data_IF_455399413331
#
_entry.id   IF_455399413331
#
_cell.length_a   1.000
_cell.length_b   1.000
_cell.length_c   1.000
_cell.angle_alpha   90.00
_cell.angle_beta   90.00
_cell.angle_gamma   90.00
#
_symmetry.space_group_name_H-M   'P 1'
#
loop_
_entity.id
_entity.type
_entity.pdbx_description
1 polymer ?
#
# COMPACT_ATOMS: atom_id res chain seq x y z
N UNK A 1 101.98 -11.88 40.01
CA UNK A 1 100.97 -12.72 39.53
C UNK A 1 100.08 -12.78 40.32
N UNK A 2 99.89 -12.19 41.85
CA UNK A 2 98.07 -12.27 42.29
C UNK A 2 97.47 -11.13 41.56
N UNK A 3 98.09 -9.74 41.61
CA UNK A 3 97.44 -8.55 40.57
C UNK A 3 96.37 -9.22 39.25
N UNK A 4 96.97 -9.73 38.78
CA UNK A 4 96.55 -10.33 37.15
C UNK A 4 95.83 -11.58 37.48
N UNK A 5 95.58 -12.48 38.46
CA UNK A 5 94.53 -13.27 39.22
C UNK A 5 93.36 -12.22 39.46
N UNK A 6 93.77 -11.29 40.43
CA UNK A 6 92.57 -10.47 41.08
C UNK A 6 91.77 -9.88 39.97
N UNK A 7 92.77 -9.24 38.94
CA UNK A 7 91.69 -8.75 37.79
C UNK A 7 90.64 -8.99 36.92
N UNK A 8 91.31 -10.71 36.62
CA UNK A 8 90.70 -11.38 35.72
C UNK A 8 89.21 -12.14 36.51
N UNK A 9 89.84 -12.06 38.05
CA UNK A 9 88.68 -12.93 38.95
C UNK A 9 87.32 -11.07 38.78
N UNK A 10 87.56 -10.05 39.01
CA UNK A 10 86.72 -8.83 38.84
C UNK A 10 86.28 -8.57 37.73
N UNK A 11 86.97 -8.59 36.52
CA UNK A 11 86.59 -8.87 35.00
C UNK A 11 85.30 -10.05 34.84
N UNK A 12 85.49 -11.26 35.25
CA UNK A 12 84.75 -12.33 35.61
C UNK A 12 83.17 -12.23 35.87
N UNK A 13 83.10 -11.31 37.34
CA UNK A 13 82.26 -11.03 38.04
C UNK A 13 81.51 -10.28 37.73
N UNK A 14 82.24 -9.04 36.60
CA UNK A 14 81.59 -7.95 36.38
C UNK A 14 80.51 -8.78 34.98
N UNK A 15 81.10 -9.57 34.29
CA UNK A 15 80.86 -10.55 32.87
C UNK A 15 79.25 -11.44 33.47
N UNK A 16 79.53 -12.11 34.67
CA UNK A 16 78.23 -12.63 35.13
C UNK A 16 77.22 -11.37 35.62
N UNK A 17 77.36 -10.42 36.25
CA UNK A 17 76.92 -9.26 36.79
C UNK A 17 75.69 -8.73 35.22
N UNK A 18 76.67 -8.44 34.62
CA UNK A 18 75.74 -7.83 33.22
C UNK A 18 74.95 -9.06 32.51
N UNK A 19 75.30 -10.63 32.70
CA UNK A 19 74.47 -11.63 32.26
C UNK A 19 73.09 -11.70 33.30
N UNK A 20 73.48 -11.25 34.30
CA UNK A 20 71.88 -11.35 35.46
C UNK A 20 71.53 -10.06 35.20
N UNK A 21 71.62 -8.60 34.59
CA UNK A 21 70.60 -7.37 33.81
C UNK A 21 70.64 -8.23 33.03
N UNK A 22 71.16 -8.93 32.13
CA UNK A 22 70.48 -8.79 30.46
C UNK A 22 68.86 -10.02 31.34
N UNK A 23 69.39 -10.87 31.82
CA UNK A 23 68.13 -11.91 31.71
C UNK A 23 67.16 -11.03 32.60
N UNK A 24 67.44 -10.24 33.98
CA UNK A 24 66.42 -9.11 34.11
C UNK A 24 65.79 -8.40 33.36
N UNK A 25 66.06 -7.69 32.27
CA UNK A 25 65.83 -6.97 31.07
C UNK A 25 64.72 -8.17 30.29
N UNK A 26 65.10 -8.99 30.31
CA UNK A 26 64.66 -10.18 29.16
C UNK A 26 63.27 -10.33 29.54
N UNK A 27 63.22 -10.92 31.20
CA UNK A 27 62.00 -11.06 31.64
C UNK A 27 61.15 -9.87 31.49
N UNK A 28 61.42 -8.94 31.94
CA UNK A 28 60.98 -7.34 32.26
C UNK A 28 60.35 -7.09 30.53
N UNK A 29 60.47 -7.73 29.72
CA UNK A 29 60.07 -7.35 28.33
C UNK A 29 59.36 -8.57 27.78
N UNK A 30 59.55 -9.38 28.32
CA UNK A 30 58.58 -10.53 27.63
C UNK A 30 57.06 -10.68 28.79
N UNK A 31 57.46 -10.32 30.33
CA UNK A 31 56.32 -9.92 31.16
C UNK A 31 55.24 -8.79 29.97
N UNK A 32 56.23 -7.76 29.89
CA UNK A 32 55.56 -6.63 28.89
C UNK A 32 54.66 -7.45 27.68
N UNK A 33 55.56 -8.08 26.80
CA UNK A 33 54.75 -8.44 25.87
C UNK A 33 53.62 -9.35 26.21
N UNK A 34 53.47 -10.39 27.07
CA UNK A 34 52.70 -10.76 27.79
C UNK A 34 50.99 -10.23 28.06
N UNK A 35 51.69 -9.01 28.82
CA UNK A 35 50.65 -8.46 29.31
C UNK A 35 49.83 -7.63 28.10
N UNK A 36 50.62 -7.46 27.18
CA UNK A 36 50.34 -6.41 25.36
C UNK A 36 48.94 -7.48 24.98
N UNK A 37 49.71 -9.24 24.52
CA UNK A 37 49.12 -9.90 23.85
C UNK A 37 47.98 -9.86 24.72
N UNK A 38 47.51 -10.44 26.06
CA UNK A 38 46.48 -10.82 26.77
C UNK A 38 45.68 -9.66 27.19
N UNK A 39 46.20 -8.05 26.93
CA UNK A 39 45.10 -7.43 26.50
C UNK A 39 44.38 -7.68 25.19
N UNK A 40 45.50 -7.42 24.05
CA UNK A 40 44.70 -7.47 22.73
C UNK A 40 43.91 -9.14 22.55
N UNK A 41 44.40 -10.30 23.00
CA UNK A 41 43.34 -11.31 23.14
C UNK A 41 41.80 -10.93 23.65
N UNK A 42 42.20 -10.29 25.06
CA UNK A 42 40.77 -10.23 25.43
C UNK A 42 39.54 -8.93 24.89
N UNK A 43 40.44 -7.70 24.33
CA UNK A 43 39.55 -7.02 23.49
C UNK A 43 39.29 -7.57 21.85
N UNK A 44 39.73 -8.46 21.39
CA UNK A 44 39.63 -9.48 20.23
C UNK A 44 38.12 -9.96 20.56
N UNK A 45 38.69 -10.79 21.52
CA UNK A 45 37.32 -11.83 22.09
C UNK A 45 35.72 -10.84 22.47
N UNK A 46 36.12 -9.98 22.96
CA UNK A 46 35.19 -8.92 23.40
C UNK A 46 34.72 -8.17 22.22
N UNK A 47 35.17 -8.08 21.29
CA UNK A 47 34.68 -7.92 20.08
C UNK A 47 33.81 -8.82 19.10
N UNK A 48 34.17 -10.09 19.09
CA UNK A 48 33.53 -11.20 18.80
C UNK A 48 32.15 -11.44 18.97
N UNK A 49 32.43 -11.39 20.90
CA UNK A 49 30.62 -11.38 21.60
C UNK A 49 30.04 -10.63 21.19
N UNK A 50 30.29 -9.20 20.90
CA UNK A 50 29.57 -7.78 20.67
C UNK A 50 29.14 -8.30 19.37
N UNK A 51 29.99 -8.46 18.47
CA UNK A 51 29.36 -8.81 17.27
C UNK A 51 28.55 -10.20 16.87
N UNK A 52 28.75 -10.86 17.61
CA UNK A 52 27.59 -12.15 17.61
C UNK A 52 26.57 -11.89 18.18
N UNK A 53 26.25 -11.06 19.42
CA UNK A 53 25.00 -10.40 19.79
C UNK A 53 24.64 -9.63 18.53
N UNK A 54 24.96 -8.58 18.09
CA UNK A 54 24.08 -7.45 17.00
C UNK A 54 23.68 -8.95 15.90
N UNK A 55 24.64 -9.73 15.68
CA UNK A 55 24.07 -10.16 14.55
C UNK A 55 22.89 -11.05 14.64
N UNK A 56 22.91 -11.69 15.97
CA UNK A 56 21.95 -12.40 16.52
C UNK A 56 19.98 -11.34 16.85
N UNK A 57 20.66 -10.55 16.85
CA UNK A 57 19.47 -9.22 17.36
C UNK A 57 19.33 -8.76 15.69
N UNK A 58 20.08 -8.39 14.66
CA UNK A 58 19.60 -8.18 13.35
C UNK A 58 18.90 -9.57 12.75
N UNK A 59 19.14 -11.09 13.27
CA UNK A 59 18.48 -12.08 12.55
C UNK A 59 16.92 -11.67 13.59
N UNK A 60 16.88 -11.30 14.30
CA UNK A 60 15.70 -11.45 15.30
C UNK A 60 14.56 -10.44 14.88
N UNK A 61 15.14 -9.24 14.74
CA UNK A 61 14.26 -8.17 13.89
C UNK A 61 13.82 -8.60 12.43
N UNK A 62 14.96 -9.17 11.85
CA UNK A 62 14.60 -9.64 10.30
C UNK A 62 13.22 -10.80 10.58
N UNK A 63 13.49 -11.59 11.36
CA UNK A 63 12.14 -12.57 11.82
C UNK A 63 11.04 -11.92 11.86
N UNK A 64 11.26 -10.46 12.95
CA UNK A 64 9.67 -9.75 13.36
C UNK A 64 9.06 -9.50 12.40
N UNK A 65 10.22 -8.31 11.45
CA UNK A 65 9.66 -7.77 10.14
C UNK A 65 8.81 -8.71 9.09
N UNK A 66 9.26 -9.89 9.02
CA UNK A 66 8.45 -10.98 8.52
C UNK A 66 7.71 -11.39 9.12
N UNK A 67 6.96 -11.28 9.95
CA UNK A 67 5.95 -11.30 10.91
C UNK A 67 4.77 -10.39 10.70
N UNK A 68 5.12 -9.33 10.34
CA UNK A 68 4.51 -7.92 11.14
C UNK A 68 4.20 -7.60 9.58
N UNK A 69 4.79 -8.31 8.55
CA UNK A 69 4.68 -8.43 7.23
C UNK A 69 3.18 -8.58 6.65
N UNK A 70 3.44 -10.19 6.97
CA UNK A 70 2.20 -11.44 7.07
C UNK A 70 1.01 -10.81 7.91
N UNK A 71 1.37 -10.04 9.17
CA UNK A 71 -0.21 -10.26 10.03
C UNK A 71 0.27 -8.67 10.53
N UNK A 72 -0.79 -7.85 10.02
CA UNK A 72 -1.54 -6.75 10.40
C UNK A 72 -1.72 -6.36 11.87
N UNK A 73 -0.53 -5.35 12.47
CA UNK A 73 -0.59 -4.47 13.51
C UNK A 73 -2.46 -3.88 13.74
N UNK A 74 -2.99 -4.61 14.75
CA UNK A 74 -4.24 -3.55 15.60
C UNK A 74 -3.90 -2.67 16.82
N UNK A 75 -4.55 -1.96 16.33
CA UNK A 75 -4.71 -0.63 17.42
C UNK A 75 -5.65 -0.54 17.60
N UNK A 76 -6.37 -0.76 18.92
CA UNK A 76 -7.68 -0.10 19.69
C UNK A 76 -8.08 0.98 20.37
N UNK A 77 -8.62 1.83 19.44
CA UNK A 77 -8.63 3.36 20.27
C UNK A 77 -9.88 3.88 21.54
N UNK A 78 -9.24 4.86 21.87
CA UNK A 78 -10.21 5.12 23.21
C UNK A 78 -12.10 5.24 23.01
N UNK A 79 -12.17 5.27 21.79
CA UNK A 79 -13.60 5.77 21.16
C UNK A 79 -14.16 4.21 20.83
N UNK A 80 -13.27 3.05 20.60
CA UNK A 80 -13.82 1.78 21.00
C UNK A 80 -13.38 1.26 19.45
N UNK A 81 -12.93 2.37 18.24
CA UNK A 81 -12.47 2.34 16.39
C UNK A 81 -11.64 1.18 16.67
N UNK A 82 -11.42 -0.04 15.48
CA UNK A 82 -10.34 -0.49 15.46
C UNK A 82 -9.52 -0.31 14.66
N UNK A 83 -7.65 -0.18 14.69
CA UNK A 83 -7.01 0.59 13.01
C UNK A 83 -6.26 -0.65 12.88
N UNK A 84 -6.29 -1.04 11.96
CA UNK A 84 -5.10 -1.99 11.31
C UNK A 84 -4.05 -1.74 10.19
N UNK A 85 -3.04 -2.00 10.62
CA UNK A 85 -1.40 -0.98 10.13
C UNK A 85 -0.64 -1.99 9.45
N UNK A 86 -0.12 -2.37 8.08
CA UNK A 86 1.15 -3.21 7.52
C UNK A 86 2.22 -2.46 7.40
N UNK A 87 3.26 -3.62 7.85
CA UNK A 87 4.64 -2.87 7.79
C UNK A 87 5.18 -3.09 5.61
N UNK A 88 4.02 -4.06 5.52
CA UNK A 88 3.87 -4.44 3.43
C UNK A 88 3.32 -2.92 2.92
N UNK A 89 2.85 -1.30 3.46
CA UNK A 89 1.89 -0.83 2.92
C UNK A 89 2.93 0.75 3.88
N UNK A 90 4.07 0.52 3.94
CA UNK A 90 5.21 1.42 4.51
C UNK A 90 4.62 2.06 5.98
N UNK A 91 3.83 0.95 6.75
CA UNK A 91 3.46 1.38 8.07
C UNK A 91 1.86 2.25 8.08
N UNK A 92 1.77 2.03 6.94
CA UNK A 92 0.38 2.73 6.47
C UNK A 92 -0.79 1.99 7.42
N UNK A 93 -1.93 3.04 7.30
CA UNK A 93 -3.10 2.22 7.69
C UNK A 93 -3.54 1.31 6.84
N UNK A 94 -4.16 0.12 6.74
CA UNK A 94 -4.69 -0.64 5.59
C UNK A 94 -6.39 -0.78 6.00
N UNK A 95 -6.57 -0.72 6.50
CA UNK A 95 -8.58 -0.79 7.52
C UNK A 95 -8.78 0.27 8.67
N UNK A 96 -9.97 0.03 9.25
CA UNK A 96 -10.49 1.15 9.92
C UNK A 96 -11.97 0.75 10.42
N UNK A 97 -12.07 -0.23 11.23
CA UNK A 97 -13.54 -0.29 11.87
C UNK A 97 -13.87 0.67 12.84
N UNK A 98 -14.73 1.61 12.62
CA UNK A 98 -15.32 2.19 13.39
C UNK A 98 -16.47 1.27 14.29
N UNK A 99 -16.29 2.21 15.67
CA UNK A 99 -17.36 1.88 16.81
C UNK A 99 -19.01 2.07 16.33
N UNK A 100 -19.21 2.64 15.49
CA UNK A 100 -20.25 2.26 14.45
C UNK A 100 -20.88 1.31 13.92
N UNK A 101 -19.85 0.54 13.39
CA UNK A 101 -19.93 -0.80 12.73
C UNK A 101 -19.44 -0.39 10.90
N UNK A 102 -18.91 1.23 11.01
CA UNK A 102 -18.83 1.42 9.70
C UNK A 102 -17.15 0.95 8.98
N UNK A 103 -16.84 0.53 8.04
CA UNK A 103 -15.28 -0.25 8.24
C UNK A 103 -15.10 0.96 6.52
N UNK A 104 -13.66 1.36 6.54
CA UNK A 104 -13.12 1.94 5.60
C UNK A 104 -11.94 1.14 5.53
N UNK A 105 -11.71 0.75 4.25
CA UNK A 105 -10.08 0.54 3.79
C UNK A 105 -9.65 1.31 2.88
N UNK A 106 -8.06 0.99 2.90
CA UNK A 106 -7.08 1.61 2.67
C UNK A 106 -5.92 1.79 1.83
N UNK A 107 -5.42 2.51 0.95
CA UNK A 107 -4.39 2.32 -0.37
C UNK A 107 -2.88 2.15 0.20
N UNK A 108 -2.35 1.84 -0.71
CA UNK A 108 -0.39 1.68 -0.10
C UNK A 108 -0.41 3.14 0.64
N UNK A 109 -0.38 4.00 0.29
CA UNK A 109 -0.74 5.34 1.06
C UNK A 109 -1.51 5.53 1.74
N UNK A 110 -2.47 4.52 2.52
CA UNK A 110 -3.22 5.17 3.33
C UNK A 110 -4.28 6.23 2.83
N UNK A 111 -4.30 6.24 1.99
CA UNK A 111 -5.71 7.12 1.42
C UNK A 111 -7.00 6.03 0.80
N UNK A 112 -8.23 6.36 1.80
CA UNK A 112 -8.99 5.84 1.67
C UNK A 112 -9.54 5.70 0.13
N UNK A 113 -9.99 4.32 0.05
CA UNK A 113 -10.31 3.82 -1.12
C UNK A 113 -11.61 3.04 -1.18
N UNK A 114 -12.28 2.40 -0.77
CA UNK A 114 -13.44 1.58 -0.12
C UNK A 114 -13.93 2.21 1.46
N UNK A 115 -15.23 2.37 1.43
CA UNK A 115 -16.34 2.27 2.98
C UNK A 115 -17.41 1.35 2.47
N UNK A 116 -17.55 0.70 3.66
CA UNK A 116 -19.05 -0.20 3.94
C UNK A 116 -19.86 0.50 4.91
N UNK A 117 -20.72 1.26 4.87
CA UNK A 117 -21.52 2.11 5.71
C UNK A 117 -21.96 0.71 6.83
N UNK A 118 -22.69 1.55 7.75
CA UNK A 118 -23.53 0.70 8.72
C UNK A 118 -24.39 -0.35 8.02
N UNK A 119 -25.13 -0.05 6.86
CA UNK A 119 -25.97 -0.81 6.25
C UNK A 119 -25.79 -1.90 5.21
N UNK A 120 -24.13 -2.14 4.90
CA UNK A 120 -23.41 -2.60 3.97
C UNK A 120 -23.45 -1.83 2.69
N UNK A 121 -23.72 -1.24 2.59
CA UNK A 121 -23.25 -0.42 1.31
C UNK A 121 -22.14 0.11 0.67
N UNK A 122 -21.78 -0.30 -0.19
CA UNK A 122 -20.62 -0.09 -0.78
C UNK A 122 -20.12 1.33 -0.97
N UNK A 123 -19.17 2.29 -0.95
CA UNK A 123 -18.98 3.67 -1.34
C UNK A 123 -17.39 3.31 -1.68
N UNK A 124 -16.81 3.46 -3.10
CA UNK A 124 -15.48 3.44 -3.39
C UNK A 124 -14.93 4.77 -3.88
N UNK A 125 -13.95 5.08 -3.68
CA UNK A 125 -13.12 6.72 -3.68
C UNK A 125 -12.04 6.32 -4.64
N UNK A 126 -12.11 7.38 -5.70
CA UNK A 126 -11.25 7.63 -6.40
C UNK A 126 -9.90 8.23 -6.19
N UNK A 127 -8.27 7.58 -5.96
CA UNK A 127 -7.65 8.17 -5.90
C UNK A 127 -6.46 8.18 -6.61
N UNK A 128 -4.53 8.24 -5.87
CA UNK A 128 -4.08 8.24 -6.98
C UNK A 128 -3.74 6.54 -7.54
N UNK A 129 -4.13 5.89 -6.49
CA UNK A 129 -3.67 4.41 -6.71
C UNK A 129 -4.80 3.17 -7.37
N UNK A 130 -6.13 3.88 -7.28
CA UNK A 130 -7.46 2.97 -7.35
C UNK A 130 -8.20 4.24 -8.53
N UNK A 131 -8.57 3.48 -9.45
CA UNK A 131 -9.42 3.92 -10.95
C UNK A 131 -10.38 2.97 -10.81
N UNK A 132 -11.41 3.17 -12.09
CA UNK A 132 -12.57 1.80 -12.40
C UNK A 132 -11.96 0.75 -12.46
N UNK A 133 -10.92 1.05 -13.32
CA UNK A 133 -10.39 -0.40 -14.33
C UNK A 133 -9.68 -1.31 -12.50
N UNK A 134 -9.13 -0.76 -11.48
CA UNK A 134 -8.95 -1.45 -10.34
C UNK A 134 -10.31 -2.18 -9.68
N UNK A 135 -11.04 -1.01 -9.20
CA UNK A 135 -12.67 -1.37 -9.35
C UNK A 135 -12.90 -2.87 -9.87
N UNK A 136 -12.64 -2.81 -11.61
CA UNK A 136 -13.19 -4.07 -11.98
C UNK A 136 -12.66 -4.80 -11.98
N UNK A 137 -11.55 -5.01 -11.93
CA UNK A 137 -10.38 -5.77 -11.64
C UNK A 137 -10.58 -6.75 -9.89
N UNK A 138 -11.06 -6.02 -9.03
CA UNK A 138 -11.78 -6.24 -8.02
C UNK A 138 -12.92 -6.50 -7.60
N UNK A 139 -13.65 -6.69 -9.04
CA UNK A 139 -15.35 -7.08 -9.03
C UNK A 139 -16.01 -6.60 -8.42
N UNK A 140 -15.89 -5.31 -8.44
CA UNK A 140 -17.31 -4.49 -8.09
C UNK A 140 -18.17 -4.34 -9.36
N UNK A 141 -19.19 -4.05 -8.93
CA UNK A 141 -20.63 -4.01 -10.41
C UNK A 141 -20.51 -2.80 -10.91
N UNK A 142 -20.95 -2.60 -11.82
CA UNK A 142 -20.91 -1.40 -12.05
C UNK A 142 -22.12 -0.04 -11.68
N UNK A 143 -23.10 -0.81 -11.06
CA UNK A 143 -24.44 -0.91 -10.23
C UNK A 143 -23.77 0.22 -8.50
N UNK A 144 -22.25 -0.57 -8.46
CA UNK A 144 -21.53 -0.10 -7.09
C UNK A 144 -21.00 1.04 -7.76
N UNK A 145 -20.15 1.18 -8.77
CA UNK A 145 -19.72 2.26 -9.23
C UNK A 145 -20.60 3.80 -9.27
N UNK A 146 -22.08 2.94 -10.01
CA UNK A 146 -22.72 4.34 -9.80
C UNK A 146 -23.28 4.79 -8.93
N UNK A 147 -23.47 3.49 -7.70
CA UNK A 147 -23.74 4.28 -6.36
C UNK A 147 -22.67 5.26 -5.58
N UNK A 148 -21.63 5.18 -6.16
CA UNK A 148 -20.38 5.49 -5.93
C UNK A 148 -20.05 6.85 -6.25
N UNK A 149 -20.78 7.17 -7.17
CA UNK A 149 -20.95 8.53 -7.99
C UNK A 149 -20.01 8.43 -9.28
N UNK A 150 -19.51 7.33 -9.78
CA UNK A 150 -19.14 7.19 -10.70
C UNK A 150 -19.50 7.50 -12.06
N UNK A 151 -19.80 8.49 -12.90
CA UNK A 151 -20.49 9.16 -13.91
C UNK A 151 -20.25 8.05 -14.97
N UNK A 152 -21.15 7.99 -16.20
CA UNK A 152 -21.04 7.47 -17.54
C UNK A 152 -19.54 7.49 -18.48
N UNK A 153 -18.93 8.45 -18.39
CA UNK A 153 -18.17 8.63 -18.64
C UNK A 153 -16.82 8.29 -18.34
N UNK A 154 -16.70 8.33 -16.94
CA UNK A 154 -15.73 7.26 -16.48
C UNK A 154 -15.26 6.09 -16.60
N UNK A 155 -16.39 5.31 -16.79
CA UNK A 155 -16.64 4.04 -17.21
C UNK A 155 -16.62 3.39 -18.57
N UNK A 156 -17.02 4.21 -19.69
CA UNK A 156 -17.03 3.93 -21.34
C UNK A 156 -16.56 3.55 -21.17
N UNK A 157 -14.92 3.55 -21.47
CA UNK A 157 -13.65 3.13 -21.54
C UNK A 157 -13.55 1.30 -21.76
N UNK A 158 -14.00 1.39 -20.08
CA UNK A 158 -14.33 -0.24 -19.42
C UNK A 158 -15.33 -1.26 -19.48
N UNK A 159 -16.35 -0.67 -19.82
CA UNK A 159 -17.49 -1.33 -20.27
C UNK A 159 -18.36 -0.70 -21.37
N UNK A 160 -18.87 -1.81 -22.10
CA UNK A 160 -19.92 -1.11 -23.03
C UNK A 160 -21.22 -0.91 -22.86
N UNK A 161 -22.12 -0.35 -23.70
CA UNK A 161 -23.14 0.44 -23.57
C UNK A 161 -24.33 -0.42 -22.92
N UNK A 162 -24.68 -1.72 -22.98
CA UNK A 162 -25.50 -2.08 -22.63
C UNK A 162 -25.33 -2.63 -21.26
N UNK A 163 -24.29 -3.13 -20.84
CA UNK A 163 -23.78 -2.99 -19.13
C UNK A 163 -23.78 -1.67 -18.59
N UNK A 164 -23.90 -0.68 -19.16
CA UNK A 164 -24.04 1.25 -18.27
C UNK A 164 -25.73 0.56 -18.24
N UNK A 165 -26.49 0.27 -19.43
CA UNK A 165 -27.67 -0.13 -19.45
C UNK A 165 -29.02 -0.83 -18.04
N UNK A 166 -28.11 -1.61 -18.00
CA UNK A 166 -28.29 -2.44 -17.08
C UNK A 166 -27.83 -2.38 -16.04
N UNK A 167 -26.96 -1.49 -15.51
CA UNK A 167 -26.84 -0.64 -14.68
C UNK A 167 -27.37 0.37 -13.80
N UNK A 168 -28.84 1.11 -14.83
CA UNK A 168 -29.57 1.28 -14.64
C UNK A 168 -29.07 3.43 -14.90
N UNK A 169 -27.79 3.54 -15.70
CA UNK A 169 -27.60 4.59 -16.50
C UNK A 169 -28.30 4.89 -17.70
N UNK A 170 -29.20 6.54 -17.03
CA UNK A 170 -30.05 7.00 -18.09
C UNK A 170 -29.49 7.54 -19.07
N UNK A 171 -30.69 7.96 -20.10
CA UNK A 171 -30.57 8.27 -21.63
C UNK A 171 -29.45 9.51 -21.34
N UNK A 172 -29.60 10.43 -20.19
CA UNK A 172 -28.79 11.62 -20.09
C UNK A 172 -27.71 11.52 -19.85
N UNK A 173 -27.89 10.58 -18.20
CA UNK A 173 -26.22 10.58 -18.08
C UNK A 173 -25.53 9.79 -19.37
N UNK A 174 -26.09 8.90 -20.16
CA UNK A 174 -25.06 8.26 -21.41
C UNK A 174 -24.84 9.23 -22.49
N UNK A 175 -25.85 9.78 -22.82
CA UNK A 175 -25.76 11.62 -23.56
C UNK A 175 -24.76 12.34 -23.14
N UNK A 176 -24.20 12.41 -22.00
CA UNK A 176 -24.03 13.41 -21.20
C UNK A 176 -22.24 12.62 -21.58
N UNK A 177 -21.88 11.64 -21.60
CA UNK A 177 -20.97 10.68 -21.81
C UNK A 177 -20.46 10.46 -23.19
N UNK A 178 -20.86 10.92 -24.08
CA UNK A 178 -21.21 11.16 -25.40
C UNK A 178 -21.54 9.99 -26.43
N UNK A 179 -22.03 9.14 -25.84
CA UNK A 179 -22.96 8.15 -26.36
C UNK A 179 -24.02 8.92 -27.71
N UNK A 180 -24.05 8.12 -28.78
CA UNK A 180 -24.44 8.76 -29.58
C UNK A 180 -25.66 8.17 -29.76
N UNK A 181 -27.03 8.93 -30.38
CA UNK A 181 -28.45 8.45 -30.68
C UNK A 181 -28.18 7.06 -31.29
N UNK A 182 -27.87 6.48 -32.10
CA UNK A 182 -27.60 5.45 -32.72
C UNK A 182 -27.23 4.50 -31.97
N UNK A 183 -25.92 4.55 -30.85
CA UNK A 183 -25.75 3.66 -30.17
C UNK A 183 -27.00 3.46 -29.00
N UNK A 184 -27.74 4.41 -28.64
CA UNK A 184 -28.48 4.10 -27.09
C UNK A 184 -29.73 3.25 -27.96
N UNK A 185 -29.89 3.38 -29.61
CA UNK A 185 -31.04 2.28 -30.07
C UNK A 185 -30.94 1.47 -29.99
N UNK A 186 -28.74 1.09 -30.76
CA UNK A 186 -28.97 -0.70 -30.58
C UNK A 186 -28.77 -1.64 -29.61
N UNK A 187 -28.93 -0.50 -28.27
CA UNK A 187 -29.15 -1.53 -27.03
C UNK A 187 -30.54 -1.14 -26.75
N UNK A 188 -31.35 -1.02 -27.40
CA UNK A 188 -33.03 -1.03 -27.19
C UNK A 188 -33.65 0.51 -26.56
N UNK A 189 -32.78 1.48 -26.05
CA UNK A 189 -33.39 2.73 -26.07
C UNK A 189 -34.87 2.89 -26.72
N UNK A 190 -35.43 3.88 -26.31
CA UNK A 190 -36.56 4.26 -27.30
C UNK A 190 -36.56 5.29 -27.94
N UNK A 191 -36.32 5.26 -29.33
CA UNK A 191 -36.27 6.38 -30.06
C UNK A 191 -36.81 7.82 -29.74
N UNK A 192 -38.45 7.91 -29.79
CA UNK A 192 -38.83 9.28 -29.62
C UNK A 192 -38.23 9.79 -27.84
N UNK A 193 -37.77 8.77 -27.00
CA UNK A 193 -37.29 8.81 -26.12
C UNK A 193 -35.88 9.38 -25.93
N UNK A 194 -34.88 9.28 -26.42
CA UNK A 194 -33.78 9.75 -27.42
C UNK A 194 -33.92 10.66 -28.00
N UNK A 195 -34.17 10.53 -28.93
CA UNK A 195 -34.76 11.67 -30.02
C UNK A 195 -34.97 13.18 -29.41
N UNK A 196 -35.98 12.74 -28.23
CA UNK A 196 -36.17 14.22 -26.99
C UNK A 196 -35.21 14.46 -26.59
N UNK A 197 -34.09 13.69 -25.95
CA UNK A 197 -33.11 13.70 -25.35
C UNK A 197 -32.14 14.47 -25.79
N UNK A 198 -31.76 14.46 -27.48
CA UNK A 198 -30.86 15.46 -27.67
C UNK A 198 -30.90 16.31 -28.30
N UNK A 199 -32.28 16.23 -29.19
CA UNK A 199 -32.78 17.64 -29.97
C UNK A 199 -33.56 18.59 -28.66
N UNK A 200 -34.16 18.07 -28.05
CA UNK A 200 -34.42 19.04 -26.84
C UNK A 200 -34.25 18.52 -25.70
N UNK A 201 -32.26 18.87 -25.12
CA UNK A 201 -32.12 18.39 -23.74
C UNK A 201 -32.69 19.31 -22.67
N UNK A 202 -33.12 20.08 -22.93
CA UNK A 202 -33.40 21.41 -21.81
C UNK A 202 -34.89 20.86 -21.16
N UNK A 203 -35.74 20.35 -22.66
CA UNK A 203 -37.07 19.83 -22.06
C UNK A 203 -36.84 18.34 -21.64
N UNK A 204 -36.22 17.43 -21.88
CA UNK A 204 -35.94 16.07 -21.74
C UNK A 204 -35.49 15.79 -19.88
N UNK A 205 -34.47 16.93 -19.78
CA UNK A 205 -33.32 17.26 -18.35
C UNK A 205 -34.45 17.51 -17.87
N UNK A 206 -35.32 18.43 -17.63
CA UNK A 206 -36.66 18.45 -16.79
C UNK A 206 -37.45 17.88 -16.00
N UNK A 207 -38.37 16.97 -17.39
CA UNK A 207 -39.53 16.44 -16.81
C UNK A 207 -39.11 14.65 -17.72
N UNK A 208 -37.67 14.12 -17.57
CA UNK A 208 -37.92 12.39 -18.07
C UNK A 208 -38.71 11.69 -18.05
N UNK A 209 -38.89 11.62 -17.07
CA UNK A 209 -40.71 10.57 -17.01
C UNK A 209 -41.62 10.76 -17.86
N UNK A 210 -41.86 11.89 -18.56
CA UNK A 210 -43.03 12.37 -19.11
C UNK A 210 -42.80 11.59 -20.61
N UNK A 211 -41.23 10.95 -20.95
CA UNK A 211 -41.14 10.58 -22.63
C UNK A 211 -41.02 9.32 -22.14
N UNK A 212 -41.13 8.86 -21.03
CA UNK A 212 -40.33 6.90 -21.25
C UNK A 212 -41.75 6.52 -21.09
N UNK A 213 -41.59 5.25 -21.93
CA UNK A 213 -42.90 4.01 -21.51
C UNK A 213 -43.43 4.37 -22.71
N UNK A 214 -43.74 5.86 -23.66
CA UNK A 214 -44.70 6.08 -24.59
C UNK A 214 -44.19 5.19 -25.97
N UNK A 215 -44.59 4.10 -25.87
CA UNK A 215 -44.97 3.14 -27.57
C UNK A 215 -45.59 3.97 -27.97
N UNK A 216 -45.10 5.17 -28.82
CA UNK A 216 -46.15 5.82 -30.23
C UNK A 216 -46.83 4.81 -30.86
N UNK A 217 -48.49 4.54 -30.11
CA UNK A 217 -49.27 3.27 -30.70
C UNK A 217 -49.08 4.19 -32.61
N UNK A 218 -48.50 3.18 -33.22
CA UNK A 218 -48.34 3.10 -34.43
C UNK A 218 -49.35 2.97 -35.63
N UNK A 219 -50.79 3.67 -34.59
CA UNK A 219 -51.80 3.05 -35.89
C UNK A 219 -52.65 4.65 -35.87
N UNK A 220 -52.19 5.49 -36.29
CA UNK A 220 -52.64 6.59 -37.17
C UNK A 220 -53.75 5.76 -37.99
N UNK A 221 -54.94 5.66 -37.82
CA UNK A 221 -55.57 5.60 -38.96
C UNK A 221 -56.18 7.20 -39.48
N UNK A 222 -56.10 7.39 -40.41
CA UNK A 222 -55.87 8.76 -41.01
C UNK A 222 -57.53 7.87 -41.83
N UNK A 223 -58.41 8.53 -41.37
CA UNK A 223 -60.28 8.45 -42.11
C UNK A 223 -59.73 9.96 -42.73
N UNK A 224 -59.56 9.95 -44.11
CA UNK A 224 -59.80 11.15 -44.79
C UNK A 224 -61.37 11.00 -45.09
N UNK A 225 -62.00 11.98 -43.99
CA UNK A 225 -63.25 11.87 -44.80
C UNK A 225 -63.66 13.40 -45.18
N UNK A 226 -63.47 12.83 -46.95
CA UNK A 226 -63.83 13.40 -48.23
C UNK A 226 -64.81 14.39 -47.64
N UNK A 227 -65.08 15.91 -47.72
CA UNK A 227 -66.35 16.64 -47.54
C UNK A 227 -66.93 16.58 -48.79
N UNK A 228 -68.08 16.66 -49.15
CA UNK A 228 -68.93 16.68 -50.48
C UNK A 228 -69.44 18.08 -49.75
#
# INVERSE_FOLDING_TARGET
MIDNILSKKNDFLFIIFNFFVLIIINAFILNAFNTIQNKYFYLIEKVKQNLEEINLQNLEISKENQIFKNNPKEIIKDDGTIEYYSLSNNGNIIKRKKNDGTIEEFDLNGIKFKEIDIHGNVILFKNSSYDVKDFKEMGFSIEQLKKSGFNASEIKSFYNLDKLKDAGYNIRELRDAGFTLKELESVGFDFDETYIAFVFPQLYDEEPSRYQNKSYNKSCNCQLNSIS
#
